data_IF_090048428584
#
_entry.id   IF_090048428584
#
_cell.length_a   1.000
_cell.length_b   1.000
_cell.length_c   1.000
_cell.angle_alpha   90.00
_cell.angle_beta   90.00
_cell.angle_gamma   90.00
#
_symmetry.space_group_name_H-M   'P 1'
#
loop_
_entity.id
_entity.type
_entity.pdbx_description
1 polymer ?
#
# COMPACT_ATOMS: atom_id res chain seq x y z
N UNK A 1 -4.10 -1.37 6.92
CA UNK A 1 -3.23 -1.89 6.08
C UNK A 1 -2.42 -0.50 5.59
N UNK A 2 -3.00 0.88 5.67
CA UNK A 2 -2.05 2.17 5.34
C UNK A 2 -1.77 2.47 6.88
N UNK A 3 -2.32 2.65 7.78
CA UNK A 3 -1.53 3.39 8.45
C UNK A 3 -1.18 2.03 9.77
N UNK A 4 -1.05 0.96 10.09
CA UNK A 4 -0.35 -0.16 10.28
C UNK A 4 0.89 0.06 9.77
N UNK A 5 1.25 -0.04 8.31
CA UNK A 5 2.54 -0.15 8.29
C UNK A 5 3.49 1.11 8.25
N UNK A 6 2.17 2.34 8.45
CA UNK A 6 3.14 3.53 8.87
C UNK A 6 3.35 4.33 7.52
N UNK A 7 2.85 3.99 6.43
CA UNK A 7 2.84 4.46 4.68
C UNK A 7 2.01 5.52 4.75
N UNK A 8 1.07 5.87 5.92
CA UNK A 8 0.15 7.25 5.38
C UNK A 8 -0.93 7.06 6.59
N UNK A 9 -2.35 7.70 6.26
CA UNK A 9 -2.80 7.59 7.38
C UNK A 9 -4.16 7.06 6.90
N UNK A 10 -5.24 6.15 7.91
CA UNK A 10 -6.55 5.40 7.35
C UNK A 10 -7.65 6.57 8.15
N UNK A 11 -8.57 7.60 7.19
CA UNK A 11 -9.15 8.15 7.93
C UNK A 11 -10.68 7.43 8.53
N UNK A 12 -11.18 7.77 9.48
CA UNK A 12 -12.11 7.06 10.42
C UNK A 12 -13.49 7.51 9.44
N UNK A 13 -14.20 6.35 8.59
CA UNK A 13 -15.22 6.73 8.18
C UNK A 13 -15.22 7.07 7.09
N UNK A 14 -16.46 7.49 5.87
CA UNK A 14 -16.30 7.95 4.76
C UNK A 14 -16.86 9.14 3.86
N UNK A 15 -16.98 10.24 5.34
CA UNK A 15 -17.41 11.48 5.33
C UNK A 15 -16.44 11.94 5.99
N UNK A 16 -15.13 12.63 5.53
CA UNK A 16 -14.37 14.03 5.93
C UNK A 16 -14.99 14.71 6.63
N UNK A 17 -14.76 15.56 7.41
CA UNK A 17 -14.56 17.16 8.00
C UNK A 17 -13.39 17.54 7.73
N UNK A 18 -13.62 19.32 7.46
CA UNK A 18 -12.09 19.62 7.76
C UNK A 18 -11.13 18.90 8.94
N UNK A 19 -11.39 19.37 9.46
CA UNK A 19 -10.72 19.22 10.90
C UNK A 19 -10.06 17.44 10.99
N UNK A 20 -11.21 16.40 10.89
CA UNK A 20 -10.27 15.04 10.48
C UNK A 20 -9.76 14.86 9.44
N UNK A 21 -9.76 15.43 8.01
CA UNK A 21 -9.01 15.28 6.83
C UNK A 21 -7.75 16.23 7.14
N UNK A 22 -7.72 17.24 8.19
CA UNK A 22 -6.51 17.98 8.32
C UNK A 22 -5.66 17.28 9.31
N UNK A 23 -6.15 16.79 10.08
CA UNK A 23 -5.44 15.36 11.22
C UNK A 23 -5.09 14.05 10.50
N UNK A 24 -5.36 13.73 9.33
CA UNK A 24 -5.28 12.86 8.52
C UNK A 24 -3.98 13.03 7.84
N UNK A 25 -3.88 14.70 7.27
CA UNK A 25 -3.30 15.26 6.23
C UNK A 25 -1.51 15.44 7.03
N UNK A 26 -1.91 15.72 8.36
CA UNK A 26 -0.43 16.30 9.14
C UNK A 26 0.16 14.73 9.40
N UNK A 27 -0.27 14.10 9.18
CA UNK A 27 0.21 12.13 9.23
C UNK A 27 0.58 12.18 8.10
N UNK A 28 -0.27 12.01 6.84
CA UNK A 28 0.36 11.26 5.58
C UNK A 28 1.41 12.25 5.20
N UNK A 29 1.42 13.63 5.39
CA UNK A 29 2.44 14.62 5.12
C UNK A 29 4.07 14.51 5.82
N UNK A 30 3.60 13.53 7.16
CA UNK A 30 5.19 13.86 7.76
C UNK A 30 6.26 13.28 7.22
N UNK A 31 7.54 13.67 7.40
CA UNK A 31 8.77 13.56 6.66
C UNK A 31 8.91 11.95 7.25
N UNK A 32 8.67 11.55 7.92
CA UNK A 32 8.81 10.17 8.79
C UNK A 32 7.66 8.79 7.76
N UNK A 33 6.91 9.73 7.09
CA UNK A 33 6.10 8.75 6.32
C UNK A 33 6.05 8.50 5.27
N UNK A 34 6.93 9.54 4.48
CA UNK A 34 7.64 9.78 3.50
C UNK A 34 8.65 8.38 3.34
N UNK A 35 9.90 8.78 3.99
CA UNK A 35 11.23 8.17 4.27
C UNK A 35 10.33 6.41 4.26
N UNK A 36 9.60 5.72 5.35
CA UNK A 36 8.29 4.69 5.56
C UNK A 36 7.87 3.53 3.99
N UNK A 37 6.94 5.03 3.30
CA UNK A 37 6.19 4.53 1.94
C UNK A 37 7.45 4.27 1.00
N UNK A 38 8.50 4.66 0.81
CA UNK A 38 9.97 4.70 0.47
C UNK A 38 10.13 3.85 0.61
N UNK A 39 10.43 2.95 1.47
CA UNK A 39 10.99 2.22 2.47
C UNK A 39 10.13 0.38 1.34
N UNK A 40 8.97 0.48 1.97
CA UNK A 40 7.77 -0.23 1.87
C UNK A 40 8.00 -0.49 0.24
N UNK A 41 7.54 0.80 -0.63
CA UNK A 41 7.51 0.80 -2.09
C UNK A 41 8.84 -0.18 -2.89
N UNK A 42 9.61 -0.20 -2.24
CA UNK A 42 10.87 -0.85 -2.39
C UNK A 42 10.82 -2.42 -2.49
N UNK A 43 9.48 -2.65 -1.51
CA UNK A 43 9.80 -4.23 -0.85
C UNK A 43 8.37 -4.41 -1.75
N UNK A 44 7.58 -3.99 -2.77
CA UNK A 44 6.63 -4.34 -3.31
C UNK A 44 6.70 -4.86 -4.71
N UNK A 45 6.94 -6.38 -5.12
CA UNK A 45 6.73 -6.42 -6.92
C UNK A 45 5.48 -6.41 -7.70
N UNK A 46 5.64 -5.85 -8.76
CA UNK A 46 4.69 -5.36 -9.47
C UNK A 46 4.47 -6.69 -11.11
N UNK A 47 5.64 -8.02 -10.66
CA UNK A 47 5.24 -8.52 -12.09
C UNK A 47 3.98 -9.80 -11.19
N UNK A 48 3.25 -9.28 -10.38
CA UNK A 48 2.24 -10.42 -9.82
C UNK A 48 1.08 -11.21 -10.79
N UNK A 49 1.35 -10.55 -11.69
CA UNK A 49 -0.10 -11.06 -13.01
C UNK A 49 1.12 -11.94 -13.66
N UNK A 50 2.53 -11.84 -14.09
CA UNK A 50 2.87 -12.39 -14.87
C UNK A 50 3.68 -14.18 -13.91
N UNK A 51 3.82 -13.86 -13.02
CA UNK A 51 3.87 -14.71 -12.36
C UNK A 51 3.29 -16.13 -12.00
N UNK A 52 1.79 -15.49 -11.93
CA UNK A 52 0.42 -16.08 -11.43
C UNK A 52 0.87 -16.69 -13.41
N UNK A 53 0.94 -16.14 -14.06
CA UNK A 53 0.75 -17.06 -15.08
C UNK A 53 1.50 -17.98 -15.72
N UNK A 54 2.66 -17.93 -15.57
CA UNK A 54 3.90 -18.87 -15.87
C UNK A 54 3.94 -19.98 -14.75
N UNK A 55 3.13 -19.65 -13.32
CA UNK A 55 2.83 -20.94 -12.57
C UNK A 55 1.97 -21.91 -13.31
N UNK A 56 0.50 -21.34 -13.59
CA UNK A 56 -0.52 -21.80 -14.16
C UNK A 56 0.17 -22.37 -15.50
N UNK A 57 1.21 -21.95 -16.44
CA UNK A 57 1.47 -22.45 -17.82
C UNK A 57 2.52 -24.02 -16.97
N UNK A 58 3.12 -24.01 -16.17
CA UNK A 58 3.74 -24.86 -15.46
C UNK A 58 3.00 -25.77 -14.92
N UNK A 59 1.63 -25.48 -14.48
CA UNK A 59 0.97 -26.42 -13.48
C UNK A 59 0.50 -27.47 -14.53
N UNK A 60 -0.50 -26.96 -15.62
CA UNK A 60 -0.92 -27.27 -16.82
C UNK A 60 0.00 -28.31 -17.64
N UNK A 61 0.96 -28.06 -17.85
CA UNK A 61 2.07 -28.63 -18.81
C UNK A 61 2.37 -30.16 -17.90
N UNK A 62 2.39 -30.21 -16.61
CA UNK A 62 2.53 -31.13 -15.34
C UNK A 62 1.73 -32.13 -15.81
N UNK A 63 0.32 -32.14 -16.14
CA UNK A 63 -0.85 -32.73 -16.15
C UNK A 63 -0.79 -33.78 -17.52
#
# INVERSE_FOLDING_TARGET
>A
RVAELGIGAAHDGPMPTVESLSAALEVALAPKVRIRAGEVASEIRADGAEAAAKWLIEWLGRQ
#
